data_IF_130824315674
#
_entry.id   IF_130824315674
#
_cell.length_a   1.000
_cell.length_b   1.000
_cell.length_c   1.000
_cell.angle_alpha   90.00
_cell.angle_beta   90.00
_cell.angle_gamma   90.00
#
_symmetry.space_group_name_H-M   'P 1'
#
loop_
_entity.id
_entity.type
_entity.pdbx_description
1 polymer ?
#
# COMPACT_ATOMS: atom_id res chain seq x y z
N UNK A 1 -6.01 13.00 -19.37
CA UNK A 1 -5.37 12.98 -18.51
C UNK A 1 -3.98 12.62 -18.32
N UNK A 2 -2.81 13.53 -17.95
CA UNK A 2 -2.01 13.44 -17.52
C UNK A 2 -0.99 12.03 -17.05
N UNK A 3 0.10 10.92 -17.52
CA UNK A 3 0.11 10.00 -16.90
C UNK A 3 0.51 10.48 -15.75
N UNK A 4 1.63 11.11 -15.63
CA UNK A 4 2.26 11.96 -14.55
C UNK A 4 1.73 12.23 -13.12
N UNK A 5 0.44 12.48 -13.80
CA UNK A 5 -0.54 12.78 -12.71
C UNK A 5 -1.42 11.50 -11.97
N UNK A 6 -1.11 10.40 -12.67
CA UNK A 6 -1.97 9.56 -12.40
C UNK A 6 -0.44 8.73 -11.72
N UNK A 7 0.60 8.77 -11.94
CA UNK A 7 1.81 8.34 -10.89
C UNK A 7 2.06 8.52 -9.80
N UNK A 8 2.03 10.55 -10.17
CA UNK A 8 1.84 11.26 -8.58
C UNK A 8 0.89 11.20 -7.44
N UNK A 9 -0.52 10.81 -7.95
CA UNK A 9 -1.62 9.89 -7.34
C UNK A 9 -1.18 8.56 -6.13
N UNK A 10 -0.69 7.74 -7.35
CA UNK A 10 -0.23 6.56 -6.86
C UNK A 10 0.82 6.54 -5.58
N UNK A 11 1.50 7.54 -6.22
CA UNK A 11 3.16 7.44 -4.80
C UNK A 11 2.33 8.27 -3.47
N UNK A 12 1.17 9.06 -3.60
CA UNK A 12 0.77 10.06 -2.42
C UNK A 12 -0.24 8.96 -2.07
N UNK A 13 -0.60 8.03 -2.09
CA UNK A 13 -1.83 7.09 -1.81
C UNK A 13 -0.83 6.01 -1.43
N UNK A 14 0.29 5.59 -2.16
CA UNK A 14 1.11 5.00 -1.03
C UNK A 14 1.62 5.40 0.49
N UNK A 15 1.63 6.71 0.51
CA UNK A 15 2.26 7.04 1.53
C UNK A 15 1.67 7.03 2.23
N UNK A 16 0.24 7.58 2.59
CA UNK A 16 -1.07 7.82 3.17
C UNK A 16 -1.36 6.43 3.28
N UNK A 17 -1.72 5.95 2.58
CA UNK A 17 -1.84 4.36 3.19
C UNK A 17 -1.10 3.71 4.55
N UNK A 18 0.05 3.96 4.39
CA UNK A 18 1.69 3.83 5.34
C UNK A 18 1.11 3.93 6.38
N UNK A 19 1.05 5.53 6.52
CA UNK A 19 1.28 6.08 7.84
C UNK A 19 -0.49 6.41 8.35
N UNK A 20 -1.05 7.00 7.59
CA UNK A 20 -3.01 6.97 8.12
C UNK A 20 -3.20 5.88 8.51
N UNK A 21 -3.37 4.78 7.46
CA UNK A 21 -3.22 3.18 8.09
C UNK A 21 -3.02 2.50 8.92
N UNK A 22 -1.40 2.95 9.47
CA UNK A 22 -0.72 1.97 10.79
C UNK A 22 -1.60 2.89 11.71
N UNK A 23 -1.54 4.29 11.64
CA UNK A 23 -2.07 5.27 12.91
C UNK A 23 -3.72 4.87 13.24
N UNK A 24 -4.68 4.78 12.37
CA UNK A 24 -5.99 4.68 12.03
C UNK A 24 -6.75 3.69 12.19
N UNK A 25 -6.34 2.51 11.49
CA UNK A 25 -6.72 1.16 11.37
C UNK A 25 -5.74 0.31 12.22
N UNK A 26 -4.52 -0.31 11.82
CA UNK A 26 -3.47 -1.12 12.34
C UNK A 26 -3.50 -1.14 14.14
N UNK A 27 -3.30 0.10 14.42
CA UNK A 27 -3.01 0.50 16.16
C UNK A 27 -3.91 0.50 16.51
N UNK A 28 -5.70 0.59 16.43
CA UNK A 28 -6.77 0.23 16.84
C UNK A 28 -7.07 -1.37 16.90
N UNK A 29 -7.42 -2.14 15.53
CA UNK A 29 -7.62 -2.68 15.52
C UNK A 29 -6.93 -4.12 15.92
N UNK A 30 -5.65 -3.86 16.50
CA UNK A 30 -4.74 -4.53 16.84
C UNK A 30 -4.42 -4.35 18.72
N UNK A 31 -5.07 -3.24 19.27
CA UNK A 31 -5.11 -2.64 20.33
C UNK A 31 -6.57 -3.06 21.49
N UNK A 32 -7.76 -3.28 20.10
CA UNK A 32 -9.07 -3.34 20.94
C UNK A 32 -10.09 -4.63 20.18
N UNK A 33 -9.78 -5.11 18.69
CA UNK A 33 -11.06 -5.66 17.91
C UNK A 33 -10.29 -6.74 17.51
N UNK A 34 -9.13 -7.50 17.75
CA UNK A 34 -8.71 -8.94 18.23
C UNK A 34 -8.85 -10.00 19.40
N UNK A 35 -9.88 -10.37 19.16
CA UNK A 35 -9.72 -11.46 19.81
C UNK A 35 -8.58 -12.30 21.13
N UNK A 36 -8.68 -12.04 21.84
CA UNK A 36 -7.45 -12.80 22.61
C UNK A 36 -7.21 -14.11 22.60
N UNK A 37 -8.56 -14.78 22.33
CA UNK A 37 -8.52 -16.48 22.60
C UNK A 37 -9.23 -16.60 20.79
N UNK A 38 -8.95 -17.53 20.43
CA UNK A 38 -9.51 -18.15 18.86
C UNK A 38 -8.40 -17.70 17.88
N UNK A 39 -7.70 -16.95 18.02
CA UNK A 39 -6.54 -17.17 16.81
C UNK A 39 -6.00 -18.40 16.48
N UNK A 40 -6.01 -18.45 15.18
CA UNK A 40 -5.62 -20.30 14.39
C UNK A 40 -4.10 -20.15 14.60
N UNK A 41 -3.14 -18.95 14.63
CA UNK A 41 -1.87 -18.41 14.75
C UNK A 41 -0.86 -17.79 15.80
N UNK A 42 -2.02 -17.08 16.77
CA UNK A 42 -1.78 -16.58 17.73
C UNK A 42 -1.86 -15.00 17.66
N UNK A 43 -2.01 -14.03 18.14
CA UNK A 43 -1.96 -13.12 18.29
C UNK A 43 -0.74 -11.66 17.57
N UNK A 44 0.28 -12.71 18.24
CA UNK A 44 1.58 -12.02 17.60
C UNK A 44 1.82 -12.13 16.66
N UNK A 45 1.83 -13.58 15.93
CA UNK A 45 1.95 -14.09 14.53
C UNK A 45 0.78 -13.13 13.81
N UNK A 46 -0.35 -13.17 14.13
CA UNK A 46 -1.29 -12.05 12.87
C UNK A 46 -1.19 -10.56 13.16
N UNK A 47 -0.89 -9.95 14.20
CA UNK A 47 -0.47 -8.63 14.14
C UNK A 47 0.82 -8.62 13.44
N UNK A 48 1.82 -9.24 12.80
CA UNK A 48 2.57 -9.04 11.89
C UNK A 48 2.66 -9.39 10.64
N UNK A 49 1.57 -10.64 10.29
CA UNK A 49 1.25 -10.79 8.77
C UNK A 49 0.62 -9.11 8.59
N UNK A 50 -0.68 -8.84 9.81
CA UNK A 50 -1.54 -7.55 9.08
C UNK A 50 -0.75 -6.69 8.45
N UNK A 51 0.85 -6.21 9.52
CA UNK A 51 1.48 -5.34 9.46
C UNK A 51 2.51 -5.07 8.30
N UNK A 52 2.27 -6.85 7.71
CA UNK A 52 3.46 -6.86 6.39
C UNK A 52 2.90 -6.89 5.21
N UNK A 53 1.17 -7.06 5.32
CA UNK A 53 0.21 -7.09 4.60
C UNK A 53 -0.13 -5.65 4.21
N UNK A 54 0.05 -4.64 4.92
CA UNK A 54 -0.46 -3.63 4.91
C UNK A 54 0.56 -2.88 4.03
N UNK A 55 1.94 -2.78 4.47
CA UNK A 55 3.36 -2.64 3.88
C UNK A 55 3.48 -2.79 2.08
N UNK A 56 2.87 -3.96 2.31
CA UNK A 56 3.33 -5.17 0.96
C UNK A 56 1.62 -4.62 -0.43
N UNK A 57 1.02 -3.68 0.51
CA UNK A 57 0.19 -3.47 -0.34
C UNK A 57 0.86 -1.71 -0.96
N UNK A 58 0.73 -1.00 0.23
CA UNK A 58 2.15 0.56 -0.35
C UNK A 58 3.38 0.34 -1.45
N UNK A 59 3.81 -0.97 -1.32
CA UNK A 59 4.97 -1.20 -2.29
C UNK A 59 4.05 -1.55 -3.40
N UNK A 60 2.96 -2.30 -3.44
CA UNK A 60 2.41 -2.15 -4.90
C UNK A 60 1.65 -1.26 -5.56
N UNK A 61 1.26 -0.33 -5.15
CA UNK A 61 1.08 1.16 -5.42
C UNK A 61 2.39 1.70 -5.84
N UNK A 62 3.42 1.58 -5.58
CA UNK A 62 4.49 2.19 -5.86
C UNK A 62 4.64 1.34 -7.10
N UNK A 63 5.00 -0.06 -7.20
CA UNK A 63 5.22 -0.37 -8.72
C UNK A 63 4.09 -0.03 -9.54
N UNK A 64 2.77 -0.11 -9.67
CA UNK A 64 1.98 0.58 -10.39
C UNK A 64 2.57 1.94 -10.57
N UNK A 65 2.69 3.09 -9.47
CA UNK A 65 3.29 4.06 -10.38
C UNK A 65 4.43 4.23 -10.71
N UNK A 66 5.39 2.98 -10.73
CA UNK A 66 6.15 2.90 -11.68
C UNK A 66 5.86 2.35 -13.16
N UNK A 67 5.02 1.65 -13.36
CA UNK A 67 4.80 1.06 -14.71
C UNK A 67 4.32 1.97 -15.26
N UNK A 68 2.98 2.76 -14.31
CA UNK A 68 2.35 4.27 -15.23
C UNK A 68 3.58 4.82 -15.78
N UNK A 69 4.23 5.10 -14.84
CA UNK A 69 5.95 6.13 -15.73
C UNK A 69 6.57 5.49 -16.55
N UNK A 70 6.74 4.55 -16.61
CA UNK A 70 7.28 4.08 -17.94
C UNK A 70 6.29 3.56 -19.07
N UNK A 71 5.34 3.22 -19.15
CA UNK A 71 4.67 3.53 -20.14
C UNK A 71 4.47 4.75 -20.73
N UNK A 72 4.45 5.64 -19.75
CA UNK A 72 4.55 7.25 -20.37
C UNK A 72 5.60 7.53 -20.67
N UNK A 73 6.61 7.07 -20.70
CA UNK A 73 8.10 7.10 -21.74
C UNK A 73 8.26 6.36 -22.90
N UNK A 74 7.80 5.03 -23.14
CA UNK A 74 7.68 4.42 -24.37
C UNK A 74 6.17 4.92 -25.35
N UNK A 75 5.62 5.52 -24.86
CA UNK A 75 4.05 5.95 -26.05
C UNK A 75 4.98 7.83 -26.48
N UNK A 76 5.57 8.38 -26.43
CA UNK A 76 6.44 9.58 -26.65
C UNK A 76 7.60 9.23 -27.83
N UNK A 77 8.55 7.89 -27.47
CA UNK A 77 9.17 7.11 -28.70
C UNK A 77 8.36 6.46 -29.82
N UNK A 78 7.20 6.17 -29.98
CA UNK A 78 6.45 5.34 -31.18
C UNK A 78 6.35 6.14 -32.40
N UNK A 79 6.31 7.92 -32.08
CA UNK A 79 6.16 8.57 -33.28
C UNK A 79 7.37 9.60 -33.71
N UNK A 80 8.25 9.62 -33.25
CA UNK A 80 9.60 10.21 -34.05
C UNK A 80 10.47 9.49 -34.48
#
# INVERSE_FOLDING_TARGET
>A
MSHGVCAATLVVLALLHSALGEKLLLRPLLTSALPREGLPLGRAFTARTLRFAWHLLSVAWLALAFLVAQGARGRSRAWA
#
